data_IF_739597428397
#
_entry.id   IF_739597428397
#
_cell.length_a   1.000
_cell.length_b   1.000
_cell.length_c   1.000
_cell.angle_alpha   90.00
_cell.angle_beta   90.00
_cell.angle_gamma   90.00
#
_symmetry.space_group_name_H-M   'P 1'
#
loop_
_entity.id
_entity.type
_entity.pdbx_description
1 polymer ?
#
# COMPACT_ATOMS: atom_id res chain seq x y z
N UNK A 1 -5.23 33.06 -20.46
CA UNK A 1 -4.80 31.51 -19.61
C UNK A 1 -3.91 31.28 -19.57
N UNK A 2 -3.01 31.43 -18.50
CA UNK A 2 -1.50 31.35 -18.08
C UNK A 2 -1.10 29.99 -18.95
N UNK A 3 0.09 30.13 -19.55
CA UNK A 3 0.20 28.29 -19.80
C UNK A 3 0.87 28.09 -18.79
N UNK A 4 0.34 26.35 -18.84
CA UNK A 4 0.49 25.44 -17.48
C UNK A 4 1.64 24.92 -17.75
N UNK A 5 2.42 25.25 -16.47
CA UNK A 5 3.95 24.49 -16.87
C UNK A 5 4.05 22.86 -16.89
N UNK A 6 4.80 22.50 -17.61
CA UNK A 6 4.78 21.00 -18.37
C UNK A 6 4.45 20.29 -16.56
N UNK A 7 4.84 20.38 -15.69
CA UNK A 7 4.58 19.11 -14.97
C UNK A 7 3.19 19.65 -14.52
N UNK A 8 2.66 20.90 -14.28
CA UNK A 8 1.29 20.98 -14.07
C UNK A 8 0.64 19.90 -15.15
N UNK A 9 0.89 20.08 -16.13
CA UNK A 9 0.13 19.61 -17.49
C UNK A 9 0.06 17.97 -16.78
N UNK A 10 1.14 17.30 -16.37
CA UNK A 10 1.36 15.80 -16.38
C UNK A 10 0.54 15.62 -15.29
N UNK A 11 0.65 16.72 -14.49
CA UNK A 11 -0.22 16.37 -12.84
C UNK A 11 -1.78 16.96 -13.33
N UNK A 12 -2.57 17.44 -14.32
CA UNK A 12 -3.67 17.54 -14.75
C UNK A 12 -3.97 15.83 -15.49
N UNK A 13 -2.85 15.69 -15.89
CA UNK A 13 -3.26 14.34 -16.75
C UNK A 13 -3.27 13.22 -15.98
N UNK A 14 -2.20 12.90 -15.20
CA UNK A 14 -2.20 12.17 -13.79
C UNK A 14 -3.79 12.21 -12.95
N UNK A 15 -4.21 13.36 -12.90
CA UNK A 15 -5.70 13.69 -11.87
C UNK A 15 -7.36 12.67 -12.74
N UNK A 16 -7.08 13.71 -14.15
CA UNK A 16 -8.02 13.36 -15.11
C UNK A 16 -8.20 11.73 -15.63
N UNK A 17 -7.30 11.19 -15.46
CA UNK A 17 -7.13 9.47 -15.91
C UNK A 17 -7.60 8.58 -14.34
N UNK A 18 -7.65 9.34 -12.84
CA UNK A 18 -7.85 8.98 -11.44
C UNK A 18 -6.71 8.19 -11.58
N UNK A 19 -5.20 8.44 -11.51
CA UNK A 19 -4.32 7.55 -11.34
C UNK A 19 -3.84 7.76 -9.89
N UNK A 20 -3.53 7.23 -8.71
CA UNK A 20 -3.46 7.56 -7.32
C UNK A 20 -2.05 8.81 -6.85
N UNK A 21 -2.80 9.71 -5.79
CA UNK A 21 -1.54 10.97 -5.34
C UNK A 21 -0.23 10.22 -5.31
N UNK A 22 -0.49 9.10 -4.80
CA UNK A 22 1.57 8.29 -5.26
C UNK A 22 1.80 7.91 -6.67
N UNK A 23 1.59 7.69 -6.98
CA UNK A 23 1.46 7.66 -8.83
C UNK A 23 2.14 9.25 -8.97
N UNK A 24 1.11 10.25 -9.03
CA UNK A 24 1.19 11.42 -8.98
C UNK A 24 2.69 12.60 -8.74
N UNK A 25 2.71 12.08 -7.54
CA UNK A 25 4.42 12.05 -6.79
C UNK A 25 5.32 11.54 -7.75
N UNK A 26 5.25 10.07 -7.64
CA UNK A 26 6.20 9.32 -8.59
C UNK A 26 6.70 9.73 -9.57
N UNK A 27 5.75 10.12 -10.86
CA UNK A 27 5.90 10.66 -11.67
C UNK A 27 6.09 11.66 -11.88
N UNK A 28 5.65 12.54 -11.22
CA UNK A 28 6.05 14.25 -11.36
C UNK A 28 7.57 13.91 -10.85
N UNK A 29 8.17 13.35 -9.67
CA UNK A 29 9.66 13.26 -9.35
C UNK A 29 10.25 13.06 -10.38
N UNK A 30 10.18 11.68 -11.18
CA UNK A 30 11.21 11.31 -12.21
C UNK A 30 11.43 11.88 -13.19
N UNK A 31 9.95 12.83 -14.11
CA UNK A 31 9.95 13.67 -14.73
C UNK A 31 11.26 14.74 -14.71
N UNK A 32 10.57 15.51 -13.49
CA UNK A 32 11.33 16.95 -12.59
C UNK A 32 12.91 15.92 -12.60
N UNK A 33 13.43 15.01 -12.36
CA UNK A 33 14.29 14.58 -12.65
C UNK A 33 15.39 14.38 -13.60
N UNK A 34 14.83 14.01 -14.81
CA UNK A 34 14.72 13.45 -16.27
C UNK A 34 15.08 14.57 -16.85
N UNK A 35 14.25 16.03 -16.50
CA UNK A 35 14.90 17.69 -17.20
C UNK A 35 15.71 18.03 -16.41
N UNK A 36 16.02 17.73 -15.41
CA UNK A 36 17.17 18.86 -15.16
C UNK A 36 18.55 17.96 -15.06
N UNK A 37 18.22 16.31 -15.22
CA UNK A 37 19.68 15.93 -15.66
C UNK A 37 19.93 15.87 -17.57
N UNK A 38 18.92 15.99 -17.90
CA UNK A 38 19.53 16.19 -19.29
C UNK A 38 19.22 17.44 -19.83
N UNK A 39 18.84 18.23 -19.08
CA UNK A 39 19.10 19.86 -19.27
C UNK A 39 17.58 20.18 -20.13
N UNK A 40 16.68 19.88 -20.30
CA UNK A 40 15.65 19.96 -21.20
C UNK A 40 15.19 21.07 -20.75
N UNK A 41 14.80 21.88 -22.14
CA UNK A 41 14.15 23.69 -22.10
C UNK A 41 12.94 23.51 -22.24
N UNK A 42 12.87 22.79 -23.81
CA UNK A 42 11.45 22.43 -24.50
C UNK A 42 10.90 21.05 -24.36
N UNK A 43 9.89 20.78 -24.84
CA UNK A 43 9.43 19.98 -24.79
C UNK A 43 9.65 18.76 -25.90
N UNK A 44 9.85 19.70 -27.37
CA UNK A 44 10.32 19.31 -28.91
C UNK A 44 11.63 18.69 -28.32
N UNK A 45 12.46 18.71 -27.31
CA UNK A 45 13.54 18.50 -27.33
C UNK A 45 14.02 17.11 -26.32
N UNK A 46 12.94 16.65 -26.48
CA UNK A 46 12.69 15.15 -26.13
C UNK A 46 12.41 13.96 -26.86
N UNK A 47 13.77 13.21 -27.19
CA UNK A 47 14.13 12.48 -28.14
C UNK A 47 14.20 11.16 -27.76
N UNK A 48 13.83 9.61 -27.71
CA UNK A 48 14.14 8.68 -27.53
C UNK A 48 15.45 8.13 -27.07
N UNK A 49 16.66 8.81 -27.40
CA UNK A 49 17.93 8.75 -27.69
C UNK A 49 18.14 9.30 -26.17
N UNK A 50 17.78 10.64 -25.90
CA UNK A 50 18.07 10.93 -24.39
C UNK A 50 17.34 10.20 -23.42
N UNK A 51 16.05 9.47 -23.68
CA UNK A 51 15.36 8.81 -22.71
C UNK A 51 16.38 7.53 -22.56
N UNK A 52 16.90 6.83 -23.53
CA UNK A 52 18.05 5.65 -23.24
C UNK A 52 19.06 6.28 -22.60
N UNK A 53 19.39 7.33 -22.78
CA UNK A 53 20.84 7.96 -22.27
C UNK A 53 20.81 8.09 -20.79
N UNK A 54 19.53 8.57 -20.58
CA UNK A 54 19.15 8.86 -19.19
C UNK A 54 18.56 7.47 -18.28
N UNK A 55 18.20 6.50 -19.03
CA UNK A 55 17.64 5.31 -18.57
C UNK A 55 19.39 4.68 -17.95
N UNK A 56 19.93 4.93 -18.84
CA UNK A 56 21.32 4.32 -18.78
C UNK A 56 22.02 4.46 -17.86
N UNK A 57 22.37 5.92 -17.38
CA UNK A 57 22.50 6.62 -16.39
C UNK A 57 22.35 6.28 -14.82
N UNK A 58 20.87 5.69 -14.97
CA UNK A 58 20.62 5.32 -13.89
C UNK A 58 20.66 4.12 -13.59
N UNK A 59 20.71 3.00 -14.59
CA UNK A 59 21.00 2.04 -14.43
C UNK A 59 23.16 1.37 -14.01
N UNK A 60 23.87 2.43 -14.85
CA UNK A 60 25.08 2.17 -14.76
C UNK A 60 26.02 2.76 -13.72
N UNK A 61 25.84 4.21 -13.53
CA UNK A 61 26.26 5.17 -12.57
C UNK A 61 25.34 5.65 -11.55
N UNK A 62 23.97 5.31 -11.49
CA UNK A 62 23.26 5.12 -10.07
C UNK A 62 22.94 3.95 -9.68
N UNK A 63 23.07 3.11 -10.65
CA UNK A 63 23.11 1.35 -10.33
C UNK A 63 21.30 0.98 -9.29
N UNK A 64 20.80 1.65 -9.85
CA UNK A 64 19.45 1.58 -9.76
C UNK A 64 18.78 0.13 -9.60
N UNK A 65 18.17 -0.40 -8.78
CA UNK A 65 17.04 -1.48 -9.40
C UNK A 65 16.40 -1.59 -10.20
N UNK A 66 16.45 -2.41 -10.89
CA UNK A 66 15.52 -2.88 -12.68
C UNK A 66 14.39 -2.22 -12.52
N UNK A 67 13.31 -2.53 -11.00
CA UNK A 67 12.24 -1.69 -10.62
C UNK A 67 12.06 -0.57 -10.95
N UNK A 68 12.98 0.66 -10.03
CA UNK A 68 13.58 1.65 -10.02
C UNK A 68 13.34 2.04 -11.50
N UNK A 69 13.89 1.71 -12.68
CA UNK A 69 14.32 1.91 -13.91
C UNK A 69 12.71 1.85 -14.16
N UNK A 70 12.25 0.62 -14.03
CA UNK A 70 11.07 1.08 -14.97
C UNK A 70 10.42 1.78 -14.91
N UNK A 71 9.83 2.22 -13.20
CA UNK A 71 9.38 3.62 -12.69
C UNK A 71 9.64 4.66 -13.41
N UNK A 72 10.87 4.99 -13.45
CA UNK A 72 11.59 5.94 -14.29
C UNK A 72 11.11 6.28 -15.61
N UNK A 73 10.87 5.02 -16.54
CA UNK A 73 10.47 4.86 -17.86
C UNK A 73 9.26 5.00 -17.97
N UNK A 74 8.25 4.23 -17.15
CA UNK A 74 6.72 4.53 -17.15
C UNK A 74 6.33 6.49 -17.00
N UNK A 75 7.22 6.94 -16.08
CA UNK A 75 6.79 8.18 -16.02
C UNK A 75 7.06 8.63 -17.46
N UNK A 76 7.95 8.91 -17.80
CA UNK A 76 8.69 9.38 -18.72
C UNK A 76 8.02 9.50 -20.22
N UNK A 77 7.90 7.99 -20.42
CA UNK A 77 6.59 7.49 -21.25
C UNK A 77 5.44 8.06 -21.03
N UNK A 78 4.94 8.44 -20.12
CA UNK A 78 3.53 8.95 -19.42
C UNK A 78 3.46 10.43 -19.90
N UNK A 79 4.21 11.05 -19.90
CA UNK A 79 4.69 12.67 -20.58
C UNK A 79 4.88 12.65 -21.64
N UNK A 80 5.58 11.73 -21.86
CA UNK A 80 5.98 11.90 -23.91
C UNK A 80 4.06 11.49 -24.66
N UNK A 81 3.33 10.58 -24.02
CA UNK A 81 2.49 10.00 -24.87
C UNK A 81 1.38 11.10 -24.56
N UNK A 82 1.10 11.36 -23.26
CA UNK A 82 -0.36 11.80 -22.88
C UNK A 82 -0.15 13.39 -22.67
N UNK A 83 1.30 14.41 -22.23
CA UNK A 83 1.31 15.55 -22.67
C UNK A 83 1.88 15.93 -23.65
N UNK A 84 2.86 15.96 -23.96
CA UNK A 84 3.76 16.01 -25.22
C UNK A 84 2.84 15.08 -26.88
N UNK A 85 1.91 14.65 -26.71
CA UNK A 85 1.57 13.91 -27.50
C UNK A 85 2.86 12.90 -28.92
N UNK A 86 4.04 12.92 -27.80
CA UNK A 86 5.26 11.90 -29.00
C UNK A 86 4.54 10.34 -28.37
N UNK A 87 4.80 10.08 -29.60
CA UNK A 87 4.91 8.50 -29.87
C UNK A 87 6.38 8.11 -29.42
N UNK A 88 6.79 7.27 -28.25
CA UNK A 88 8.60 7.46 -28.24
C UNK A 88 8.58 5.89 -29.24
N UNK A 89 8.58 5.97 -30.76
CA UNK A 89 9.50 4.70 -30.88
C UNK A 89 10.12 4.14 -30.84
N UNK A 90 10.20 2.89 -30.71
CA UNK A 90 11.64 1.90 -30.57
C UNK A 90 13.00 2.56 -29.49
N UNK A 91 11.85 2.44 -28.29
CA UNK A 91 13.31 2.37 -27.50
C UNK A 91 13.72 1.19 -27.56
N UNK A 92 15.39 1.11 -27.97
CA UNK A 92 15.97 -0.26 -28.03
C UNK A 92 16.45 -0.13 -26.60
N UNK A 93 16.24 -0.72 -25.48
CA UNK A 93 16.93 -0.66 -24.22
C UNK A 93 16.80 -2.13 -23.78
N UNK A 94 18.07 -2.83 -23.22
CA UNK A 94 17.76 -3.85 -22.54
C UNK A 94 16.91 -4.00 -20.68
N UNK A 95 16.12 -4.54 -21.07
CA UNK A 95 15.18 -4.42 -19.88
C UNK A 95 15.88 -5.73 -18.72
N UNK A 96 16.44 -5.02 -17.95
CA UNK A 96 16.72 -5.90 -16.58
C UNK A 96 15.39 -6.33 -15.77
N UNK A 97 15.79 -7.57 -16.04
CA UNK A 97 14.45 -8.28 -15.49
C UNK A 97 14.70 -8.48 -14.18
N UNK A 98 13.73 -7.86 -12.84
CA UNK A 98 13.85 -7.91 -11.85
C UNK A 98 13.87 -9.02 -11.29
N UNK A 99 14.89 -9.16 -10.38
CA UNK A 99 14.95 -11.41 -9.74
C UNK A 99 13.69 -11.49 -8.64
N UNK A 100 12.78 -12.33 -8.92
CA UNK A 100 11.77 -13.00 -8.05
C UNK A 100 12.21 -13.58 -6.67
N UNK A 101 11.74 -12.49 -5.89
CA UNK A 101 12.16 -12.94 -4.89
C UNK A 101 11.74 -13.64 -3.78
N UNK A 102 11.78 -14.84 -2.84
CA UNK A 102 10.95 -15.42 -2.64
C UNK A 102 10.49 -14.42 -0.88
N UNK A 103 9.52 -14.26 -0.41
CA UNK A 103 9.39 -14.31 0.56
C UNK A 103 9.76 -14.84 1.88
N UNK A 104 10.19 -13.52 2.65
CA UNK A 104 10.23 -13.77 4.21
C UNK A 104 9.17 -14.27 4.89
N UNK A 105 8.84 -15.39 6.06
CA UNK A 105 7.26 -14.88 6.46
C UNK A 105 8.53 -15.19 7.96
N UNK A 106 7.47 -15.29 8.84
CA UNK A 106 7.41 -15.45 10.33
C UNK A 106 7.07 -16.81 10.95
N UNK A 107 6.96 -17.28 11.79
CA UNK A 107 6.34 -18.44 12.42
C UNK A 107 5.28 -17.59 13.16
N UNK A 108 3.96 -18.40 13.60
CA UNK A 108 3.19 -18.09 15.08
C UNK A 108 3.85 -17.39 15.69
N UNK A 109 4.48 -18.00 16.32
CA UNK A 109 5.59 -17.20 17.26
C UNK A 109 6.22 -15.98 17.37
N UNK A 110 6.83 -15.86 16.53
CA UNK A 110 7.85 -14.82 15.91
C UNK A 110 6.57 -13.47 16.17
N UNK A 111 5.64 -13.84 15.28
CA UNK A 111 4.35 -12.96 14.70
C UNK A 111 3.89 -12.37 16.26
N UNK A 112 3.24 -13.56 16.88
CA UNK A 112 2.78 -13.43 18.21
C UNK A 112 3.56 -12.32 19.55
N UNK A 113 4.78 -12.83 19.09
CA UNK A 113 6.19 -12.09 19.98
C UNK A 113 6.42 -10.67 19.53
N UNK A 114 6.06 -10.21 18.08
CA UNK A 114 6.15 -8.74 17.91
C UNK A 114 5.16 -8.10 17.86
N UNK A 115 3.74 -8.57 17.57
CA UNK A 115 2.62 -8.44 17.93
C UNK A 115 2.42 -8.33 19.41
N UNK A 116 2.82 -8.99 20.23
CA UNK A 116 2.75 -8.54 21.94
C UNK A 116 3.21 -7.27 22.11
N UNK A 117 4.61 -7.09 21.72
CA UNK A 117 5.85 -5.66 21.66
C UNK A 117 5.01 -4.23 21.21
N UNK A 118 3.66 -4.49 20.49
CA UNK A 118 3.24 -3.67 19.88
C UNK A 118 2.51 -2.65 20.88
N UNK A 119 2.02 -1.20 21.15
CA UNK A 119 1.07 -0.97 21.67
C UNK A 119 0.22 -0.32 20.96
N UNK A 120 -1.29 0.32 22.32
CA UNK A 120 -2.19 0.85 21.28
C UNK A 120 -2.80 0.44 20.43
N UNK A 121 -2.67 1.31 19.34
CA UNK A 121 -3.55 1.11 18.02
C UNK A 121 -2.49 0.43 17.36
N UNK A 122 -1.57 0.37 17.20
CA UNK A 122 -0.24 -0.19 16.59
C UNK A 122 -0.47 -1.70 17.00
N UNK A 123 -0.48 -2.39 18.36
CA UNK A 123 -0.93 -3.66 18.46
C UNK A 123 -2.14 -3.90 17.26
N UNK A 124 -2.53 -3.22 17.80
CA UNK A 124 -4.42 -3.67 16.73
C UNK A 124 -4.08 -3.34 15.07
N UNK A 125 -3.33 -2.52 15.35
CA UNK A 125 -2.51 -2.65 12.98
C UNK A 125 -2.19 -3.97 13.00
N UNK A 126 -0.79 -4.08 13.71
CA UNK A 126 -0.24 -5.80 13.87
C UNK A 126 -1.13 -6.79 13.05
N UNK A 127 -1.91 -6.86 14.31
CA UNK A 127 -2.88 -8.14 15.04
C UNK A 127 -4.00 -8.32 13.64
N UNK A 128 -4.55 -6.83 13.19
CA UNK A 128 -5.49 -7.40 11.76
C UNK A 128 -4.48 -7.90 10.82
N UNK A 129 -3.21 -7.25 10.17
CA UNK A 129 -2.53 -7.44 9.46
C UNK A 129 -2.41 -9.16 9.20
N UNK A 130 -1.90 -9.45 10.50
CA UNK A 130 -1.31 -10.95 10.51
C UNK A 130 -2.47 -11.58 10.75
N UNK A 131 -3.62 -11.40 11.27
CA UNK A 131 -4.78 -12.25 11.42
C UNK A 131 -6.25 -12.20 10.17
N UNK A 132 -5.78 -11.33 9.45
CA UNK A 132 -7.11 -10.90 8.28
C UNK A 132 -6.17 -11.21 7.27
N UNK A 133 -4.99 -10.90 6.98
CA UNK A 133 -4.28 -10.79 5.90
C UNK A 133 -4.34 -9.61 4.99
N UNK A 134 -4.69 -8.37 6.01
CA UNK A 134 -4.85 -7.34 4.84
C UNK A 134 -3.49 -6.55 4.68
N UNK A 135 -3.15 -5.85 3.27
CA UNK A 135 -2.35 -4.58 3.45
C UNK A 135 -1.76 -3.49 4.59
N UNK A 136 -0.92 -2.90 4.34
CA UNK A 136 -1.37 -1.90 5.35
C UNK A 136 -1.85 -0.76 5.07
N UNK A 137 -2.15 -0.44 3.94
CA UNK A 137 -2.80 0.88 3.29
C UNK A 137 -4.32 0.53 3.16
N UNK A 138 -4.61 -0.88 3.18
CA UNK A 138 -5.95 -1.15 3.35
C UNK A 138 -6.62 -1.04 4.62
N UNK A 139 -5.84 -1.81 5.41
CA UNK A 139 -6.12 -1.65 6.92
C UNK A 139 -5.65 0.15 7.98
N UNK A 140 -5.12 0.90 7.56
CA UNK A 140 -4.93 2.34 7.60
C UNK A 140 -6.50 2.85 7.35
N UNK A 141 -6.86 2.40 6.28
CA UNK A 141 -8.20 2.89 5.42
C UNK A 141 -9.38 2.56 5.80
N UNK A 142 -9.85 1.35 6.94
CA UNK A 142 -10.69 1.37 7.62
C UNK A 142 -11.59 1.80 8.13
N UNK A 143 -13.08 2.26 8.05
CA UNK A 143 -14.03 2.87 8.60
C UNK A 143 -14.65 2.43 9.90
N UNK A 144 -15.07 2.81 10.76
CA UNK A 144 -15.92 2.24 11.24
C UNK A 144 -16.83 1.43 10.98
N UNK A 145 -17.57 1.27 10.19
CA UNK A 145 -18.56 1.04 9.16
C UNK A 145 -18.43 -0.29 8.30
N UNK A 146 -16.46 -0.66 8.45
CA UNK A 146 -16.25 -1.23 7.90
C UNK A 146 -15.86 -2.42 8.52
N UNK A 147 -16.13 -2.53 9.69
CA UNK A 147 -16.00 -3.45 10.62
C UNK A 147 -17.39 -4.02 11.13
N UNK A 148 -17.72 -5.35 11.07
CA UNK A 148 -19.08 -6.08 11.38
C UNK A 148 -18.45 -7.40 12.27
N UNK A 149 -18.83 -6.79 13.48
CA UNK A 149 -19.03 -7.41 14.83
C UNK A 149 -19.68 -8.56 14.75
N UNK A 150 -20.43 -8.60 14.59
CA UNK A 150 -22.16 -9.81 14.13
C UNK A 150 -21.39 -11.01 13.31
N UNK A 151 -21.18 -11.02 12.18
CA UNK A 151 -20.90 -11.32 11.30
C UNK A 151 -18.80 -12.26 11.10
N UNK A 152 -18.82 -11.51 12.00
CA UNK A 152 -17.16 -11.22 12.03
C UNK A 152 -16.55 -11.18 10.96
N UNK A 153 -16.77 -9.81 10.41
CA UNK A 153 -15.84 -10.22 9.37
C UNK A 153 -15.74 -8.42 8.51
N UNK A 154 -14.36 -8.42 8.11
CA UNK A 154 -14.03 -6.89 7.09
C UNK A 154 -14.43 -6.74 6.22
N UNK A 155 -14.92 -5.64 5.68
CA UNK A 155 -15.37 -5.11 4.42
C UNK A 155 -13.84 -4.33 3.80
N UNK A 156 -13.18 -4.79 2.59
CA UNK A 156 -12.12 -3.43 2.70
C UNK A 156 -12.98 -3.38 1.15
N UNK A 157 -12.53 -1.69 0.87
CA UNK A 157 -13.47 -1.23 0.34
C UNK A 157 -12.36 -0.64 -1.03
N UNK A 158 -12.63 -0.70 -2.22
CA UNK A 158 -11.68 -0.66 -3.25
C UNK A 158 -10.04 -1.14 -3.26
N UNK A 159 -9.90 -2.44 -2.71
CA UNK A 159 -8.65 -2.76 -2.78
C UNK A 159 -7.81 -2.43 -3.66
N UNK A 160 -6.83 -3.36 -4.28
CA UNK A 160 -5.62 -3.50 -5.38
C UNK A 160 -6.72 -3.99 -6.53
N UNK A 161 -6.64 -3.07 -7.60
CA UNK A 161 -7.57 -3.03 -8.82
C UNK A 161 -9.46 -2.77 -8.91
N UNK A 162 -9.07 -2.07 -7.84
CA UNK A 162 -10.73 -1.10 -7.54
C UNK A 162 -11.44 -2.51 -6.95
N UNK A 163 -10.87 -3.53 -6.60
CA UNK A 163 -12.11 -4.48 -6.49
C UNK A 163 -12.11 -4.89 -4.98
N UNK A 164 -13.61 -4.97 -4.22
CA UNK A 164 -14.13 -4.89 -3.14
C UNK A 164 -14.18 -6.25 -2.47
N UNK A 165 -13.71 -6.63 -1.59
CA UNK A 165 -13.54 -8.48 -0.44
C UNK A 165 -14.09 -7.92 0.99
N UNK A 166 -14.21 -9.07 1.31
CA UNK A 166 -14.35 -9.46 2.21
C UNK A 166 -13.67 -10.31 2.95
N UNK A 167 -13.18 -10.01 3.93
CA UNK A 167 -11.72 -10.91 5.17
C UNK A 167 -12.60 -10.88 6.40
N UNK A 168 -12.20 -12.08 7.16
CA UNK A 168 -12.38 -12.71 8.04
C UNK A 168 -11.79 -11.58 9.22
N UNK A 169 -12.52 -11.75 10.89
CA UNK A 169 -12.23 -10.70 11.54
C UNK A 169 -11.81 -11.53 12.70
N UNK A 170 -10.57 -11.67 13.38
CA UNK A 170 -10.30 -12.57 14.73
C UNK A 170 -11.10 -12.49 15.95
N UNK A 171 -11.76 -13.73 16.18
CA UNK A 171 -12.80 -13.03 17.42
C UNK A 171 -11.71 -12.46 18.80
N UNK A 172 -10.21 -13.00 18.65
CA UNK A 172 -10.03 -12.20 19.43
C UNK A 172 -9.47 -11.23 19.76
N UNK A 173 -10.22 -9.59 19.22
CA UNK A 173 -9.67 -8.49 18.25
C UNK A 173 -10.99 -8.06 19.53
N UNK A 174 -12.29 -8.83 18.90
CA UNK A 174 -13.59 -8.02 18.93
C UNK A 174 -13.41 -6.98 20.47
N UNK A 175 -13.19 -6.70 21.32
CA UNK A 175 -13.25 -6.24 22.92
C UNK A 175 -12.30 -5.22 22.32
N UNK A 176 -10.90 -5.33 21.85
CA UNK A 176 -9.98 -4.18 21.66
C UNK A 176 -10.65 -3.68 20.58
N UNK A 177 -11.41 -4.01 19.34
CA UNK A 177 -12.06 -3.10 18.51
C UNK A 177 -13.09 -2.51 19.24
N UNK A 178 -13.60 -2.81 19.79
CA UNK A 178 -15.00 -2.22 20.41
C UNK A 178 -14.39 -0.66 21.70
N UNK A 179 -12.78 -1.03 22.09
CA UNK A 179 -12.86 -0.14 22.87
C UNK A 179 -11.51 0.83 21.91
N UNK A 180 -11.64 0.63 20.75
CA UNK A 180 -11.06 1.30 19.67
C UNK A 180 -12.04 2.04 19.06
N UNK A 181 -12.95 1.68 18.58
CA UNK A 181 -14.39 2.69 18.30
C UNK A 181 -14.58 3.61 19.13
N UNK A 182 -14.72 3.33 20.58
CA UNK A 182 -15.10 3.95 21.47
C UNK A 182 -13.90 5.00 21.64
N UNK A 183 -12.71 5.50 21.69
CA UNK A 183 -11.66 6.28 21.62
C UNK A 183 -11.75 6.87 20.53
N UNK A 184 -12.40 6.42 19.11
CA UNK A 184 -12.56 7.40 17.93
C UNK A 184 -13.50 8.10 18.09
N UNK A 185 -15.14 7.19 18.83
CA UNK A 185 -15.52 7.98 18.99
C UNK A 185 -16.13 9.43 20.09
N UNK A 186 -15.30 8.93 20.85
CA UNK A 186 -14.86 10.28 21.75
C UNK A 186 -13.96 11.51 21.39
N UNK A 187 -12.73 10.86 20.10
CA UNK A 187 -12.14 12.41 19.23
C UNK A 187 -13.04 12.73 18.33
N UNK A 188 -13.87 11.76 17.42
CA UNK A 188 -14.38 12.61 17.02
C UNK A 188 -16.06 13.61 17.03
N UNK A 189 -16.34 13.31 18.18
CA UNK A 189 -17.03 13.87 19.01
C UNK A 189 -16.85 15.69 19.68
N UNK A 190 -15.55 15.57 19.69
CA UNK A 190 -14.50 16.72 20.44
C UNK A 190 -14.35 17.52 18.78
N UNK A 191 -14.27 16.42 17.86
CA UNK A 191 -13.99 17.13 16.39
C UNK A 191 -15.20 18.29 16.13
N UNK A 192 -16.54 17.40 16.41
CA UNK A 192 -17.62 18.13 16.04
C UNK A 192 -17.74 19.02 17.28
N UNK A 193 -17.35 18.90 18.28
CA UNK A 193 -18.12 19.89 19.25
C UNK A 193 -17.09 21.95 18.63
N UNK A 194 -15.81 21.32 17.86
CA UNK A 194 -14.73 22.16 17.43
C UNK A 194 -15.49 22.99 16.20
N UNK A 195 -16.84 22.66 15.75
CA UNK A 195 -17.07 22.81 14.26
C UNK A 195 -16.91 21.96 13.19
N UNK A 196 -15.85 20.86 12.91
CA UNK A 196 -14.57 20.36 12.26
C UNK A 196 -16.21 18.72 12.09
N UNK A 197 -15.26 17.33 11.92
CA UNK A 197 -16.12 16.21 11.98
C UNK A 197 -15.91 15.27 10.52
N UNK A 198 -15.76 16.69 9.76
CA UNK A 198 -15.58 16.00 8.19
C UNK A 198 -14.84 14.96 8.16
N UNK A 199 -14.95 13.38 7.50
CA UNK A 199 -14.29 12.32 7.26
C UNK A 199 -13.51 12.52 6.03
N UNK A 200 -12.16 12.42 6.07
CA UNK A 200 -11.58 12.16 4.80
C UNK A 200 -11.72 11.23 3.86
N UNK A 201 -12.67 11.85 2.79
CA UNK A 201 -12.97 11.29 1.70
C UNK A 201 -12.74 11.91 0.17
N UNK A 202 -12.41 10.89 -1.27
CA UNK A 202 -12.23 11.35 -2.27
C UNK A 202 -13.31 12.10 -2.66
N UNK A 203 -12.67 12.89 -3.53
CA UNK A 203 -13.82 14.12 -4.07
C UNK A 203 -15.32 13.76 -4.91
N UNK A 204 -15.13 12.63 -5.29
CA UNK A 204 -16.35 11.96 -5.69
C UNK A 204 -17.09 11.47 -4.68
N UNK A 205 -16.77 11.01 -3.59
CA UNK A 205 -17.65 10.69 -2.64
C UNK A 205 -17.78 11.68 -1.47
N UNK A 206 -16.98 12.75 -1.19
CA UNK A 206 -17.32 13.78 -0.28
C UNK A 206 -18.58 14.43 -1.33
N UNK A 207 -18.87 14.70 -2.39
CA UNK A 207 -19.85 15.32 -3.29
C UNK A 207 -20.94 14.22 -2.82
N UNK A 208 -20.97 12.89 -3.17
CA UNK A 208 -22.09 12.52 -2.96
C UNK A 208 -22.76 12.13 -1.70
N UNK A 209 -22.00 11.98 -0.68
CA UNK A 209 -22.20 11.90 0.67
C UNK A 209 -21.98 12.70 1.75
N UNK A 210 -21.95 13.93 1.45
CA UNK A 210 -21.57 15.06 2.49
C UNK A 210 -21.82 15.11 3.76
N UNK A 211 -23.84 14.82 3.35
CA UNK A 211 -24.17 14.80 4.64
C UNK A 211 -23.85 13.74 5.49
N UNK A 212 -23.51 13.00 5.34
CA UNK A 212 -23.22 11.40 6.12
C UNK A 212 -21.84 11.64 6.53
N UNK A 213 -21.01 12.69 5.75
CA UNK A 213 -19.50 12.92 6.31
C UNK A 213 -19.04 12.71 7.30
N UNK A 214 -19.87 13.62 8.35
CA UNK A 214 -20.06 13.81 9.42
C UNK A 214 -20.17 12.57 10.47
N UNK A 215 -21.25 11.45 10.17
CA UNK A 215 -21.23 10.55 10.89
C UNK A 215 -20.18 9.53 11.47
N UNK A 216 -20.57 9.03 12.28
CA UNK A 216 -19.03 8.45 13.05
C UNK A 216 -18.91 7.05 12.57
N UNK A 217 -19.70 6.32 11.75
CA UNK A 217 -19.50 4.77 10.94
C UNK A 217 -18.63 5.27 9.49
N UNK A 218 -18.65 6.47 8.89
CA UNK A 218 -17.88 7.12 8.08
C UNK A 218 -15.82 7.46 8.57
N UNK A 219 -16.01 7.35 10.12
CA UNK A 219 -14.86 8.04 10.86
C UNK A 219 -13.67 6.69 10.17
N UNK A 220 -12.30 6.99 9.85
CA UNK A 220 -11.29 6.13 10.21
C UNK A 220 -11.76 5.37 11.54
N UNK A 221 -10.98 4.06 11.48
CA UNK A 221 -10.57 3.29 12.57
C UNK A 221 -9.24 3.63 13.68
N UNK A 222 -8.52 4.43 12.58
CA UNK A 222 -7.20 4.92 12.67
C UNK A 222 -6.83 6.02 12.80
N UNK A 223 -7.58 7.15 13.19
CA UNK A 223 -7.37 8.74 12.87
C UNK A 223 -5.79 9.38 13.47
N UNK A 224 -5.55 9.75 12.27
CA UNK A 224 -4.09 10.63 12.75
C UNK A 224 -4.46 11.69 14.07
N UNK A 225 -3.23 11.73 14.95
CA UNK A 225 -3.66 12.43 15.69
C UNK A 225 -3.96 13.94 15.96
N UNK A 226 -3.40 14.33 14.50
CA UNK A 226 -4.06 16.35 14.26
C UNK A 226 -5.03 15.95 12.92
N UNK A 227 -5.51 17.08 13.41
CA UNK A 227 -6.05 17.28 11.96
C UNK A 227 -5.65 17.97 10.74
N UNK A 228 -6.27 17.73 9.26
CA UNK A 228 -5.30 18.09 8.34
C UNK A 228 -6.25 19.02 7.28
N UNK A 229 -5.79 19.67 6.70
CA UNK A 229 -6.72 20.51 5.34
C UNK A 229 -6.55 18.93 4.09
N UNK A 230 -7.80 18.65 3.40
CA UNK A 230 -7.98 17.83 2.55
C UNK A 230 -7.11 18.16 1.38
N UNK A 231 -6.43 18.06 0.62
CA UNK A 231 -5.29 18.72 0.18
C UNK A 231 -6.22 18.41 -1.82
N UNK A 232 -7.28 18.50 -1.82
CA UNK A 232 -8.37 18.90 -3.28
C UNK A 232 -9.34 19.69 -2.90
N UNK A 233 -9.94 19.98 -1.65
CA UNK A 233 -10.56 20.45 -1.35
C UNK A 233 -11.09 21.30 -0.12
N UNK A 234 -9.82 21.56 0.72
CA UNK A 234 -9.36 22.51 1.83
C UNK A 234 -10.67 22.46 2.70
N UNK A 235 -10.91 21.42 2.85
CA UNK A 235 -12.29 21.19 4.17
C UNK A 235 -11.01 20.58 5.27
N UNK A 236 -11.33 21.10 6.39
CA UNK A 236 -10.26 20.03 7.84
C UNK A 236 -11.06 19.33 8.02
N UNK A 237 -10.16 18.03 8.06
CA UNK A 237 -10.80 16.62 8.36
C UNK A 237 -9.43 15.68 9.11
N UNK A 238 -10.12 14.53 9.72
CA UNK A 238 -9.18 14.03 10.27
C UNK A 238 -8.67 12.85 9.31
N UNK A 239 -7.47 12.63 8.79
CA UNK A 239 -7.07 11.49 8.22
C UNK A 239 -6.62 10.45 8.99
N UNK A 240 -6.37 9.15 8.29
CA UNK A 240 -5.74 8.34 8.99
C UNK A 240 -4.76 8.37 9.33
N UNK A 241 -3.87 7.60 10.14
CA UNK A 241 -2.34 8.00 10.94
C UNK A 241 -1.68 7.34 9.72
N UNK A 242 -0.13 7.75 9.04
CA UNK A 242 0.48 8.09 8.40
C UNK A 242 1.33 6.89 8.37
N UNK A 243 1.74 5.91 7.33
CA UNK A 243 2.24 4.54 7.71
C UNK A 243 3.45 3.89 7.76
N UNK A 244 4.22 5.22 7.94
CA UNK A 244 5.68 5.80 8.56
C UNK A 244 5.21 5.49 10.16
N UNK A 245 4.39 5.76 10.97
CA UNK A 245 4.20 5.64 11.74
C UNK A 245 3.84 4.30 12.29
N UNK A 246 3.41 3.33 11.94
CA UNK A 246 3.43 1.94 12.13
C UNK A 246 4.63 1.43 11.71
N UNK A 247 5.11 1.33 10.47
CA UNK A 247 6.72 0.88 10.07
C UNK A 247 7.55 1.19 10.83
N UNK A 248 8.00 2.00 11.54
CA UNK A 248 8.50 3.02 12.75
C UNK A 248 8.46 2.08 13.96
N UNK A 249 7.35 1.72 14.47
CA UNK A 249 6.68 1.25 15.65
C UNK A 249 6.99 -0.24 15.49
N UNK A 250 6.26 -0.76 14.34
CA UNK A 250 7.13 -2.53 13.68
C UNK A 250 8.25 -2.49 14.27
N UNK A 251 9.39 -1.54 13.02
CA UNK A 251 10.70 -1.93 13.61
C UNK A 251 11.21 -1.95 14.50
N UNK A 252 10.80 -0.88 15.88
CA UNK A 252 11.45 -1.35 16.59
C UNK A 252 10.83 -2.07 17.83
N UNK A 253 9.55 -2.51 17.67
CA UNK A 253 9.26 -4.04 18.27
C UNK A 253 9.73 -5.46 17.51
N UNK A 254 10.19 -5.39 16.43
CA UNK A 254 10.88 -6.41 15.88
C UNK A 254 12.31 -6.41 16.36
N UNK A 255 13.32 -4.88 16.65
CA UNK A 255 14.13 -5.45 17.52
C UNK A 255 14.40 -5.67 18.54
N UNK A 256 13.49 -5.12 19.35
CA UNK A 256 13.13 -4.86 20.98
C UNK A 256 13.10 -6.96 21.16
N UNK A 257 12.16 -7.88 19.97
CA UNK A 257 12.15 -9.10 20.30
C UNK A 257 13.70 -9.89 19.57
N UNK A 258 14.67 -9.45 19.36
CA UNK A 258 15.93 -9.98 19.02
C UNK A 258 15.50 -10.85 17.56
N UNK A 259 14.34 -11.12 16.56
CA UNK A 259 14.31 -11.13 15.58
C UNK A 259 15.08 -10.46 14.32
N UNK A 260 16.14 -11.28 13.80
CA UNK A 260 16.65 -10.77 12.93
C UNK A 260 16.56 -10.41 11.36
N UNK A 261 15.31 -11.24 11.58
CA UNK A 261 14.25 -11.13 9.29
C UNK A 261 13.97 -9.63 9.73
N UNK A 262 13.88 -9.63 8.67
CA UNK A 262 13.51 -8.24 7.96
C UNK A 262 12.09 -8.19 7.98
N UNK A 263 11.37 -7.45 9.14
CA UNK A 263 9.55 -7.86 9.24
C UNK A 263 9.89 -6.32 8.64
N UNK A 264 8.22 -6.21 7.91
CA UNK A 264 7.44 -5.56 7.37
C UNK A 264 6.15 -5.33 7.66
N UNK A 265 5.10 -5.05 6.94
CA UNK A 265 4.14 -5.06 6.84
C UNK A 265 3.62 -6.20 6.38
N UNK A 266 4.47 -6.01 5.02
CA UNK A 266 3.77 -7.41 3.94
C UNK A 266 4.67 -8.28 4.56
N UNK A 267 5.11 -8.77 5.54
CA UNK A 267 5.63 -9.78 6.15
C UNK A 267 4.48 -10.62 6.83
N UNK A 268 4.20 -9.86 7.92
CA UNK A 268 2.37 -10.23 8.29
C UNK A 268 1.82 -10.61 7.34
N UNK A 269 1.38 -10.33 6.72
CA UNK A 269 0.28 -10.26 5.23
C UNK A 269 0.82 -11.83 4.49
N UNK A 270 2.26 -12.00 4.20
CA UNK A 270 2.85 -13.17 3.87
C UNK A 270 2.88 -14.31 4.38
N UNK A 271 3.07 -14.08 6.11
CA UNK A 271 3.15 -15.05 7.22
C UNK A 271 1.93 -15.72 7.36
N UNK A 272 0.77 -15.03 7.35
CA UNK A 272 -0.99 -14.89 7.08
C UNK A 272 -1.12 -15.97 6.18
N UNK A 273 -0.67 -16.05 5.05
CA UNK A 273 -1.15 -16.72 3.64
C UNK A 273 -0.38 -18.29 4.14
N UNK A 274 0.84 -18.15 4.39
CA UNK A 274 1.58 -19.20 4.32
C UNK A 274 0.90 -20.65 5.61
N UNK A 275 0.68 -19.43 6.75
CA UNK A 275 -0.19 -20.16 7.75
C UNK A 275 -0.96 -21.01 7.54
N UNK A 276 -2.24 -20.38 6.82
CA UNK A 276 -3.38 -20.92 5.84
C UNK A 276 -3.13 -22.21 5.22
N UNK A 277 -2.06 -21.79 4.42
CA UNK A 277 -1.76 -22.96 3.66
C UNK A 277 -1.19 -24.34 4.20
N UNK A 278 -0.45 -24.06 5.26
CA UNK A 278 0.05 -24.64 6.12
C UNK A 278 -0.78 -25.72 6.99
N UNK A 279 -1.76 -25.00 7.26
CA UNK A 279 -3.30 -25.94 7.92
C UNK A 279 -4.12 -26.02 7.29
N UNK A 280 -3.44 -26.55 5.98
CA UNK A 280 -4.19 -27.39 4.84
C UNK A 280 -5.52 -26.34 3.98
N UNK A 281 -5.45 -25.24 4.16
CA UNK A 281 -6.48 -24.24 3.47
C UNK A 281 -6.20 -24.16 1.81
N UNK A 282 -6.99 -24.55 0.65
CA UNK A 282 -7.16 -24.29 -0.29
C UNK A 282 -6.85 -23.03 -1.47
N UNK A 283 -5.49 -22.76 -2.13
CA UNK A 283 -4.97 -21.56 -2.87
C UNK A 283 -6.11 -20.85 -3.12
N UNK A 284 -7.25 -21.07 -3.65
CA UNK A 284 -8.54 -20.31 -4.43
C UNK A 284 -8.78 -19.63 -2.66
N UNK A 285 -9.28 -19.93 -2.15
CA UNK A 285 -9.62 -19.47 -0.28
C UNK A 285 -8.42 -18.32 -0.35
N UNK A 286 -7.56 -18.92 -0.20
CA UNK A 286 -6.37 -17.69 0.03
C UNK A 286 -6.23 -16.99 -0.99
N UNK A 287 -6.42 -16.98 -2.65
CA UNK A 287 -6.28 -15.70 -3.63
C UNK A 287 -7.00 -14.80 -2.97
N UNK A 288 -8.80 -15.51 -2.90
CA UNK A 288 -9.57 -14.67 -2.69
C UNK A 288 -10.15 -13.86 -1.15
N UNK A 289 -9.64 -14.59 0.27
CA UNK A 289 -9.26 -13.21 1.20
C UNK A 289 -8.38 -12.88 1.06
N UNK A 290 -6.72 -12.83 0.02
CA UNK A 290 -5.86 -11.71 -0.16
C UNK A 290 -6.35 -10.77 -1.27
N UNK A 291 -7.21 -11.59 -1.86
CA UNK A 291 -7.83 -10.24 -3.19
C UNK A 291 -6.68 -10.20 -4.23
N UNK A 292 -6.11 -11.73 -4.75
CA UNK A 292 -5.04 -11.38 -6.00
C UNK A 292 -6.01 -11.56 -7.11
N UNK A 293 -5.93 -11.04 -7.96
CA UNK A 293 -6.74 -11.48 -9.65
C UNK A 293 -5.82 -12.33 -10.11
N UNK A 294 -4.61 -13.07 -9.69
CA UNK A 294 -3.94 -14.19 -10.77
C UNK A 294 -3.52 -14.97 -9.16
N UNK A 295 -4.15 -16.41 -9.77
CA UNK A 295 -3.47 -17.19 -8.72
C UNK A 295 -2.05 -17.66 -8.67
N UNK A 296 -1.15 -16.98 -9.46
CA UNK A 296 0.36 -16.65 -9.81
C UNK A 296 1.02 -15.76 -8.76
N UNK A 297 0.06 -15.22 -8.37
CA UNK A 297 0.46 -14.16 -7.07
C UNK A 297 0.25 -15.02 -6.00
N UNK A 298 -0.52 -16.28 -5.50
CA UNK A 298 -0.74 -16.70 -4.32
C UNK A 298 0.59 -18.31 -4.25
N UNK A 299 0.46 -18.40 -5.36
CA UNK A 299 1.66 -19.58 -5.98
C UNK A 299 2.82 -19.51 -4.98
N UNK A 300 3.25 -17.87 -4.78
CA UNK A 300 4.63 -17.28 -4.30
C UNK A 300 4.23 -18.52 -3.24
N UNK A 301 3.55 -18.36 -2.37
CA UNK A 301 3.67 -19.01 -1.06
C UNK A 301 3.45 -20.27 -0.99
N UNK A 302 3.56 -21.39 -2.28
CA UNK A 302 3.22 -22.46 -2.29
C UNK A 302 5.50 -23.08 -2.04
N UNK A 303 6.40 -22.13 -2.79
CA UNK A 303 7.69 -22.11 -2.40
C UNK A 303 8.07 -22.65 -0.80
N UNK A 304 7.14 -21.20 -0.04
CA UNK A 304 7.84 -21.93 1.52
C UNK A 304 7.61 -22.83 1.92
N UNK A 305 6.64 -23.43 1.59
CA UNK A 305 6.51 -24.80 2.47
C UNK A 305 6.92 -25.84 1.70
N UNK A 306 7.57 -25.39 0.61
CA UNK A 306 8.61 -26.51 -0.33
C UNK A 306 9.78 -27.32 0.40
N UNK A 307 9.82 -27.42 1.44
CA UNK A 307 10.47 -28.40 1.91
C UNK A 307 10.44 -29.03 3.12
N UNK A 308 9.26 -29.00 4.02
CA UNK A 308 8.75 -29.74 4.84
C UNK A 308 7.64 -30.46 4.41
N UNK A 309 7.27 -30.38 3.36
CA UNK A 309 5.76 -30.98 3.01
C UNK A 309 6.22 -31.68 1.56
N UNK A 310 7.04 -31.58 0.89
CA UNK A 310 7.70 -32.31 -0.32
C UNK A 310 8.00 -33.57 -0.16
N UNK A 311 7.91 -33.78 1.16
CA UNK A 311 8.27 -35.72 1.57
C UNK A 311 9.40 -36.14 1.22
N UNK A 312 10.20 -34.85 0.75
CA UNK A 312 12.08 -35.20 0.39
C UNK A 312 12.66 -35.10 1.71
N UNK A 313 13.10 -36.19 2.44
CA UNK A 313 14.43 -36.33 3.23
C UNK A 313 15.52 -35.90 2.44
N UNK A 314 15.94 -34.96 3.53
CA UNK A 314 17.30 -34.82 2.95
C UNK A 314 18.64 -36.26 3.16
N UNK A 315 19.32 -36.53 1.98
CA UNK A 315 20.10 -37.15 2.30
C UNK A 315 20.91 -37.68 3.12
N UNK A 316 21.42 -36.47 4.11
CA UNK A 316 22.15 -36.26 5.10
C UNK A 316 21.07 -36.75 6.05
N UNK A 317 19.70 -37.00 6.26
CA UNK A 317 19.00 -37.39 6.91
C UNK A 317 18.85 -38.74 7.00
N UNK A 318 19.18 -39.33 5.85
CA UNK A 318 18.94 -40.67 5.99
C UNK A 318 20.08 -41.95 5.49
N UNK A 319 21.32 -40.98 5.92
CA UNK A 319 22.81 -41.74 6.79
C UNK A 319 22.74 -42.00 8.16
#
# INVERSE_FOLDING_TARGET
MGQLTFLEAIRTEIRVRHYSYQTEKSYLYWNRYFIRHCYIRHGADITPTLIEQFLCFLAVECEVSASTQKQALCAIVFACRHVLKIEPNELQFPYAKAPKRIPQVLSNEEAKLIISNLSGYHYLIGAILFGSGLRLKEALKLRVKDIDLTTKSIFVYRGKGQKDRVCMLPNGLIDVLKSQMKQVKKLHEADLSDGFGLASLPISLIRKYRSNASKFHWQYLFPASRRCMHPSDNYVCRHHIHPTAFSRALRQATTNCGIDKRVTAHTFRHSFATSLLLKGHDIRTIQELLGHSDVKTTEIYTHVIGGHHTGVISPLDSL
#
